data_IF_913548330176
#
_entry.id   IF_913548330176
#
_cell.length_a   1.000
_cell.length_b   1.000
_cell.length_c   1.000
_cell.angle_alpha   90.00
_cell.angle_beta   90.00
_cell.angle_gamma   90.00
#
_symmetry.space_group_name_H-M   'P 1'
#
loop_
_entity.id
_entity.type
_entity.pdbx_description
1 polymer ?
#
# COMPACT_ATOMS: atom_id res chain seq x y z
N UNK A 1 -2.67 -24.32 -17.35
CA UNK A 1 -2.15 -22.64 -16.52
C UNK A 1 -1.05 -22.91 -15.26
N UNK A 2 -0.21 -22.73 -15.00
CA UNK A 2 0.31 -23.14 -13.85
C UNK A 2 -0.76 -22.39 -12.54
N UNK A 3 -0.29 -22.64 -11.59
CA UNK A 3 -1.12 -21.94 -10.50
C UNK A 3 -0.11 -21.12 -9.76
N UNK A 4 -1.19 -19.63 -9.08
CA UNK A 4 -0.02 -18.79 -9.03
C UNK A 4 0.49 -19.55 -7.50
N UNK A 5 1.91 -19.13 -7.32
CA UNK A 5 2.42 -19.84 -6.42
C UNK A 5 2.54 -19.71 -5.63
N UNK A 6 2.46 -19.58 -4.01
CA UNK A 6 2.47 -19.11 -2.78
C UNK A 6 3.98 -18.07 -2.57
N UNK A 7 4.70 -18.28 -3.43
CA UNK A 7 5.71 -17.58 -3.59
C UNK A 7 5.78 -16.05 -3.93
N UNK A 8 5.04 -15.34 -4.67
CA UNK A 8 4.73 -14.20 -5.60
C UNK A 8 4.57 -13.17 -4.16
N UNK A 9 3.97 -13.29 -3.72
CA UNK A 9 3.64 -12.31 -2.40
C UNK A 9 4.95 -11.98 -1.63
N UNK A 10 5.80 -12.72 -1.00
CA UNK A 10 7.03 -12.82 -0.97
C UNK A 10 7.96 -12.26 -1.12
N UNK A 11 7.85 -12.78 -2.37
CA UNK A 11 9.03 -12.10 -3.75
C UNK A 11 9.26 -9.85 -3.29
N UNK A 12 7.43 -9.71 -3.70
CA UNK A 12 7.34 -8.51 -3.63
C UNK A 12 7.83 -7.66 -2.14
N UNK A 13 7.20 -8.20 -1.40
CA UNK A 13 7.49 -7.81 0.49
C UNK A 13 9.46 -8.10 0.77
N UNK A 14 10.16 -8.66 0.04
CA UNK A 14 10.94 -8.87 0.01
C UNK A 14 12.13 -7.52 -1.11
N UNK A 15 10.89 -7.39 -1.88
CA UNK A 15 11.76 -6.50 -3.11
C UNK A 15 12.00 -4.66 -2.18
N UNK A 16 10.78 -4.89 -1.86
CA UNK A 16 10.18 -3.36 -0.74
C UNK A 16 10.42 -3.66 0.86
N UNK A 17 11.25 -4.15 0.85
CA UNK A 17 11.57 -4.61 2.41
C UNK A 17 11.92 -2.93 3.45
N UNK A 18 12.92 -2.72 2.57
CA UNK A 18 13.82 -1.14 2.71
C UNK A 18 12.12 0.07 2.94
N UNK A 19 11.39 0.29 1.87
CA UNK A 19 10.43 0.96 1.68
C UNK A 19 9.83 0.77 2.68
N UNK A 20 9.43 -0.43 2.81
CA UNK A 20 8.30 -0.60 4.46
C UNK A 20 8.26 -0.10 5.51
N UNK A 21 9.89 -0.78 5.71
CA UNK A 21 10.47 -0.21 7.22
C UNK A 21 10.13 1.99 7.10
N UNK A 22 10.61 2.31 6.20
CA UNK A 22 10.92 3.28 5.98
C UNK A 22 8.79 4.12 5.86
N UNK A 23 8.51 3.70 5.36
CA UNK A 23 6.95 3.91 5.26
C UNK A 23 6.36 3.82 6.55
N UNK A 24 7.02 2.55 7.31
CA UNK A 24 6.53 2.53 8.98
C UNK A 24 6.14 3.32 10.17
N UNK A 25 8.03 3.95 9.67
CA UNK A 25 8.79 4.93 10.50
C UNK A 25 7.78 6.30 10.04
N UNK A 26 7.87 6.46 9.12
CA UNK A 26 6.90 7.84 8.49
C UNK A 26 5.63 8.24 9.04
N UNK A 27 4.65 6.82 9.16
CA UNK A 27 3.17 7.18 9.61
C UNK A 27 3.76 7.11 11.74
N UNK A 28 4.59 6.53 11.84
CA UNK A 28 4.52 6.86 13.75
C UNK A 28 5.04 8.17 13.38
N UNK A 29 6.16 8.92 12.92
CA UNK A 29 6.54 10.49 12.75
C UNK A 29 5.23 11.38 12.58
N UNK A 30 4.54 10.78 11.45
CA UNK A 30 3.58 11.89 11.47
C UNK A 30 2.38 11.51 12.48
N UNK A 31 2.05 10.63 13.42
CA UNK A 31 1.19 10.26 14.55
C UNK A 31 1.77 11.04 15.79
N UNK A 32 3.10 11.16 16.02
CA UNK A 32 3.94 11.96 16.84
C UNK A 32 3.84 13.50 16.76
N UNK A 33 4.18 13.85 15.50
CA UNK A 33 4.02 15.33 15.05
C UNK A 33 2.63 15.35 15.26
N UNK A 34 1.47 14.93 14.93
CA UNK A 34 0.12 15.35 15.14
C UNK A 34 0.17 15.62 16.76
N UNK A 35 0.14 14.65 17.58
CA UNK A 35 0.07 14.63 18.48
C UNK A 35 1.06 15.78 19.75
N UNK A 36 1.84 16.16 18.98
CA UNK A 36 2.53 17.54 19.84
C UNK A 36 1.93 18.62 19.52
N UNK A 37 1.22 18.67 18.55
CA UNK A 37 0.12 20.15 18.39
C UNK A 37 -1.41 19.63 19.31
N UNK A 38 -1.66 18.75 19.03
CA UNK A 38 -3.28 18.17 19.55
C UNK A 38 -3.36 18.03 21.07
N UNK A 39 -1.86 17.30 21.46
CA UNK A 39 -1.89 16.77 23.04
C UNK A 39 -1.98 18.29 24.13
N UNK A 40 -1.42 19.10 23.93
CA UNK A 40 -1.24 20.72 24.68
C UNK A 40 -3.03 21.30 24.79
N UNK A 41 -3.47 21.18 23.02
CA UNK A 41 -4.96 21.76 23.02
C UNK A 41 -5.81 20.90 24.10
N UNK A 42 -6.16 19.59 23.80
CA UNK A 42 -6.69 18.66 24.36
C UNK A 42 -6.21 18.50 26.41
N UNK A 43 -4.73 19.10 26.44
CA UNK A 43 -4.62 19.07 28.11
C UNK A 43 -4.89 20.60 28.63
N UNK A 44 -5.53 21.68 27.73
CA UNK A 44 -5.45 22.83 28.21
C UNK A 44 -6.96 23.32 28.38
N UNK A 45 -7.23 24.07 29.67
CA UNK A 45 -8.93 24.24 30.07
C UNK A 45 -9.58 24.63 28.95
N UNK A 46 -10.82 24.33 28.79
CA UNK A 46 -11.36 25.33 27.63
C UNK A 46 -11.75 26.57 27.97
N UNK A 47 -11.26 27.60 28.73
CA UNK A 47 -11.26 28.83 28.93
C UNK A 47 -9.75 29.68 28.16
N UNK A 48 -8.95 29.04 28.20
CA UNK A 48 -7.50 29.13 26.96
C UNK A 48 -7.86 29.03 25.53
N UNK A 49 -7.94 30.04 25.09
CA UNK A 49 -7.97 29.78 23.58
C UNK A 49 -6.98 29.90 22.83
N UNK A 50 -5.55 30.49 23.63
CA UNK A 50 -4.51 30.28 23.01
C UNK A 50 -3.34 29.48 23.69
N UNK A 51 -3.52 28.62 23.26
CA UNK A 51 -2.20 27.12 23.58
C UNK A 51 -1.38 27.25 22.32
N UNK A 52 0.06 27.51 23.13
CA UNK A 52 1.21 27.41 22.12
C UNK A 52 1.91 26.14 22.13
N UNK A 53 1.91 25.73 20.69
CA UNK A 53 2.41 24.21 20.04
C UNK A 53 3.62 24.52 19.52
N UNK A 54 3.67 23.35 19.67
CA UNK A 54 5.76 23.30 18.52
C UNK A 54 5.36 22.53 17.59
N UNK A 55 5.74 23.19 16.20
CA UNK A 55 5.70 22.71 15.04
C UNK A 55 7.02 22.33 14.98
N UNK A 56 7.99 22.42 15.49
CA UNK A 56 9.25 22.06 14.70
C UNK A 56 9.68 20.97 14.13
N UNK A 57 9.05 19.57 15.07
CA UNK A 57 8.85 18.30 14.73
C UNK A 57 8.00 18.14 13.73
N UNK A 58 6.97 18.51 13.56
CA UNK A 58 6.38 18.49 11.85
C UNK A 58 7.00 19.41 10.45
N UNK A 59 7.28 20.22 10.76
CA UNK A 59 8.34 20.78 9.81
C UNK A 59 9.62 20.50 9.60
N UNK A 60 10.04 19.50 10.50
CA UNK A 60 11.57 18.22 10.39
C UNK A 60 10.91 17.17 9.84
N UNK A 61 10.23 16.60 9.72
CA UNK A 61 9.53 16.01 9.05
C UNK A 61 9.31 15.75 7.90
N UNK A 62 8.50 16.51 7.69
CA UNK A 62 7.85 17.38 6.09
C UNK A 62 9.56 17.79 5.14
N UNK A 63 10.75 18.04 5.51
CA UNK A 63 11.72 18.32 5.02
C UNK A 63 12.55 17.24 4.74
N UNK A 64 12.03 16.12 5.72
CA UNK A 64 13.35 14.88 5.60
C UNK A 64 12.10 13.24 4.75
N UNK A 65 11.09 13.55 4.83
CA UNK A 65 10.33 12.29 4.53
C UNK A 65 10.55 12.11 3.19
N UNK A 66 10.80 12.81 2.18
CA UNK A 66 11.12 12.74 0.44
C UNK A 66 12.61 11.83 0.39
N UNK A 67 13.45 12.19 1.31
CA UNK A 67 14.84 11.46 0.94
C UNK A 67 14.76 10.21 1.81
N UNK A 68 14.27 10.17 3.16
CA UNK A 68 13.82 8.91 3.30
C UNK A 68 13.29 7.73 2.92
N UNK A 69 12.35 8.09 2.11
CA UNK A 69 11.47 7.44 0.95
C UNK A 69 12.71 6.90 -0.39
N UNK A 70 13.34 8.24 -0.79
CA UNK A 70 14.41 7.83 -2.02
C UNK A 70 15.37 6.76 -1.45
N UNK A 71 15.83 7.19 -0.46
CA UNK A 71 16.86 6.27 0.70
C UNK A 71 16.90 5.13 0.46
N UNK A 72 15.17 4.87 0.81
CA UNK A 72 14.92 3.45 1.23
C UNK A 72 14.65 2.59 -0.19
N UNK A 73 14.27 3.56 -0.72
CA UNK A 73 14.07 2.54 -2.88
C UNK A 73 15.29 2.05 -3.39
N UNK A 74 15.92 3.34 -3.16
CA UNK A 74 17.93 2.61 -3.38
C UNK A 74 18.14 1.59 -2.48
N UNK A 75 18.27 1.79 -1.34
CA UNK A 75 18.74 0.20 -0.79
C UNK A 75 17.85 -0.71 -1.59
N UNK A 76 16.53 -0.67 -1.41
CA UNK A 76 15.58 -1.89 -1.73
C UNK A 76 16.31 -2.34 -3.28
N UNK A 77 16.64 -1.31 -4.29
CA UNK A 77 16.90 -1.49 -5.72
C UNK A 77 18.16 -2.32 -5.71
N UNK A 78 19.67 -2.11 -4.85
CA UNK A 78 20.82 -2.39 -4.60
C UNK A 78 20.67 -3.88 -4.27
N UNK A 79 19.81 -3.86 -3.55
CA UNK A 79 19.48 -5.32 -3.00
C UNK A 79 18.40 -6.28 -4.16
N UNK A 80 17.67 -6.24 -4.62
CA UNK A 80 17.28 -6.67 -5.64
C UNK A 80 18.10 -7.17 -6.91
N UNK A 81 19.53 -5.92 -7.12
CA UNK A 81 20.18 -6.11 -8.33
C UNK A 81 19.67 -5.39 -9.70
N UNK A 82 18.83 -4.37 -9.45
CA UNK A 82 17.96 -4.18 -10.37
C UNK A 82 19.21 -3.21 -10.91
N UNK A 83 19.97 -3.38 -12.15
CA UNK A 83 20.79 -2.25 -12.95
C UNK A 83 19.70 -1.11 -13.41
N UNK A 84 19.94 -0.15 -13.31
CA UNK A 84 19.28 0.92 -13.43
C UNK A 84 19.01 1.37 -15.39
N UNK A 85 18.46 0.09 -16.04
CA UNK A 85 18.28 0.12 -17.46
C UNK A 85 16.94 0.77 -16.51
N UNK A 86 17.06 2.51 -16.90
CA UNK A 86 15.52 2.89 -17.40
C UNK A 86 14.93 2.76 -18.61
N UNK A 87 14.23 1.41 -18.54
CA UNK A 87 13.54 1.82 -19.97
C UNK A 87 12.31 1.45 -19.22
N UNK A 88 12.11 3.43 -20.11
CA UNK A 88 10.61 4.14 -19.70
C UNK A 88 9.00 2.93 -20.07
N UNK A 89 8.87 2.55 -18.94
CA UNK A 89 7.45 1.98 -19.15
C UNK A 89 6.82 2.83 -19.55
N UNK A 90 5.72 3.40 -20.31
CA UNK A 90 4.61 4.13 -20.09
C UNK A 90 4.16 4.28 -18.79
N UNK A 91 4.36 5.43 -18.23
CA UNK A 91 4.02 5.92 -16.79
C UNK A 91 2.28 5.38 -17.05
N UNK A 92 1.26 4.86 -16.65
CA UNK A 92 0.01 4.63 -16.83
C UNK A 92 -0.56 5.52 -15.57
N UNK A 93 -0.25 7.03 -15.25
CA UNK A 93 -0.48 7.42 -14.02
C UNK A 93 -1.44 7.57 -13.59
N UNK A 94 -2.76 7.53 -13.86
CA UNK A 94 -3.99 6.92 -13.40
C UNK A 94 -4.23 6.00 -13.13
N UNK A 95 -3.43 4.74 -13.65
CA UNK A 95 -4.04 3.17 -12.96
C UNK A 95 -3.86 3.17 -11.63
N UNK A 96 -2.55 3.04 -10.89
CA UNK A 96 -2.58 3.29 -9.53
C UNK A 96 -3.37 3.80 -8.65
N UNK A 97 -3.52 5.10 -8.89
CA UNK A 97 -4.46 6.02 -8.39
C UNK A 97 -6.20 5.29 -8.28
N UNK A 98 -6.73 5.06 -9.12
CA UNK A 98 -7.97 4.40 -9.80
C UNK A 98 -7.94 3.57 -8.45
N UNK A 99 -6.91 2.21 -8.65
CA UNK A 99 -7.01 1.42 -7.91
C UNK A 99 -6.84 1.47 -6.23
N UNK A 100 -6.22 2.80 -6.18
CA UNK A 100 -6.53 3.05 -4.78
C UNK A 100 -7.61 3.79 -3.83
N UNK A 101 -8.51 4.42 -5.46
CA UNK A 101 -9.85 4.97 -4.95
C UNK A 101 -11.03 3.70 -4.93
N UNK A 102 -10.75 3.11 -5.89
CA UNK A 102 -11.36 1.51 -5.71
C UNK A 102 -10.98 1.07 -4.48
N UNK A 103 -9.89 1.12 -3.95
CA UNK A 103 -9.33 -0.20 -2.92
C UNK A 103 -10.24 0.47 -1.42
N UNK A 104 -10.26 1.89 -1.43
CA UNK A 104 -10.79 2.44 -0.26
C UNK A 104 -12.30 2.03 -0.31
N UNK A 105 -13.07 3.00 -1.83
CA UNK A 105 -14.56 2.39 -1.50
C UNK A 105 -15.19 0.96 -1.49
N UNK A 106 -13.74 -0.02 -2.34
CA UNK A 106 -14.82 -1.76 -2.18
C UNK A 106 -12.98 -2.40 -2.54
N UNK A 107 -13.03 -3.26 -1.73
CA UNK A 107 -11.57 -4.25 -1.92
C UNK A 107 -11.97 -4.95 -2.89
N UNK A 108 -13.23 -5.61 -3.17
CA UNK A 108 -13.70 -6.68 -4.08
C UNK A 108 -13.43 -5.91 -5.86
N UNK A 109 -14.37 -4.35 -5.67
CA UNK A 109 -14.00 -4.28 -6.76
C UNK A 109 -12.43 -3.22 -7.35
N UNK A 110 -11.69 -3.19 -6.55
CA UNK A 110 -10.20 -2.53 -6.97
C UNK A 110 -9.89 -4.33 -7.55
N UNK A 111 -9.64 -5.53 -6.57
CA UNK A 111 -9.07 -6.26 -7.25
C UNK A 111 -9.60 -6.80 -8.69
N UNK A 112 -11.09 -7.11 -8.71
CA UNK A 112 -11.75 -7.16 -10.33
C UNK A 112 -10.72 -6.33 -10.92
N UNK A 113 -10.69 -5.21 -11.19
CA UNK A 113 -10.77 -4.18 -11.66
C UNK A 113 -9.09 -4.39 -12.09
N UNK A 114 -8.21 -4.54 -11.37
CA UNK A 114 -7.02 -5.01 -11.15
C UNK A 114 -7.09 -6.66 -12.55
N UNK A 115 -8.15 -7.52 -12.07
CA UNK A 115 -7.58 -8.72 -12.35
C UNK A 115 -8.20 -8.50 -14.04
N UNK A 116 -9.38 -7.27 -14.67
CA UNK A 116 -9.87 -6.83 -15.77
C UNK A 116 -8.47 -6.41 -16.54
N UNK A 117 -8.01 -5.44 -15.50
CA UNK A 117 -6.29 -4.73 -16.42
C UNK A 117 -5.54 -5.29 -16.35
N UNK A 118 -5.30 -6.44 -16.30
CA UNK A 118 -4.65 -7.33 -16.18
C UNK A 118 -4.70 -8.11 -17.15
N UNK A 119 -5.76 -8.50 -17.60
CA UNK A 119 -6.66 -9.22 -18.93
C UNK A 119 -6.49 -8.31 -19.84
N UNK A 120 -6.67 -7.22 -19.64
CA UNK A 120 -6.65 -6.26 -20.93
C UNK A 120 -5.59 -5.68 -21.59
N UNK A 121 -4.70 -5.58 -20.59
CA UNK A 121 -3.80 -4.73 -20.79
C UNK A 121 -1.95 -5.65 -20.46
N UNK A 122 -1.04 -5.30 -21.03
CA UNK A 122 0.08 -6.16 -21.43
C UNK A 122 0.56 -5.90 -19.28
N UNK A 123 0.27 -5.12 -18.58
CA UNK A 123 0.48 -4.85 -17.19
C UNK A 123 0.08 -6.27 -16.08
N UNK A 124 0.88 -6.67 -15.75
CA UNK A 124 0.66 -7.95 -14.20
C UNK A 124 0.04 -6.95 -13.12
N UNK A 125 -0.55 -7.61 -12.35
CA UNK A 125 -0.96 -7.89 -10.95
C UNK A 125 -0.03 -6.51 -10.36
N UNK A 126 1.31 -7.49 -10.42
CA UNK A 126 2.38 -6.90 -9.76
C UNK A 126 2.88 -5.19 -10.25
N UNK A 127 2.56 -5.19 -11.16
CA UNK A 127 3.09 -3.81 -11.89
C UNK A 127 1.91 -2.47 -12.00
N UNK A 128 0.63 -3.64 -11.05
CA UNK A 128 -0.45 -2.21 -11.07
C UNK A 128 -0.43 -2.08 -9.38
N UNK A 129 0.04 -3.06 -8.17
CA UNK A 129 0.33 -2.94 -7.08
C UNK A 129 1.25 -2.06 -7.23
N UNK A 130 2.62 -2.02 -7.30
CA UNK A 130 3.61 -1.03 -7.36
C UNK A 130 3.49 0.22 -7.76
N UNK A 131 3.06 0.57 -8.93
CA UNK A 131 2.38 1.71 -9.09
C UNK A 131 1.40 2.39 -8.57
N UNK A 132 0.36 1.41 -7.73
CA UNK A 132 -0.45 1.95 -6.35
C UNK A 132 0.26 2.42 -5.58
N UNK A 133 1.57 1.18 -5.17
CA UNK A 133 2.17 1.98 -4.22
C UNK A 133 2.77 3.15 -4.37
N UNK A 134 3.22 3.54 -5.32
CA UNK A 134 3.96 4.51 -5.43
C UNK A 134 2.92 5.85 -5.86
N UNK A 135 1.53 5.65 -6.08
CA UNK A 135 0.67 6.89 -6.21
C UNK A 135 0.33 7.04 -4.47
N UNK A 136 0.31 5.71 -3.69
CA UNK A 136 -0.04 6.28 -2.41
C UNK A 136 1.34 7.01 -1.60
N UNK A 137 2.23 6.36 -2.39
CA UNK A 137 3.81 6.78 -0.99
C UNK A 137 3.55 8.85 -2.05
N UNK A 138 3.33 9.20 -3.04
CA UNK A 138 3.10 10.28 -3.70
C UNK A 138 2.59 11.28 -2.88
N UNK A 139 0.87 10.83 -2.78
CA UNK A 139 0.20 11.15 -2.30
C UNK A 139 0.18 12.12 -0.66
N UNK A 140 1.24 10.90 -0.02
CA UNK A 140 1.40 11.08 1.54
C UNK A 140 2.64 12.02 1.29
N UNK A 141 3.50 12.20 0.47
CA UNK A 141 4.71 13.00 0.38
C UNK A 141 3.90 14.69 -0.18
N UNK A 142 2.87 14.64 -0.75
CA UNK A 142 1.90 15.77 -1.15
C UNK A 142 1.37 16.38 0.03
N UNK A 143 1.09 15.70 0.74
CA UNK A 143 -0.33 16.31 1.98
C UNK A 143 1.53 16.40 3.19
N UNK A 144 2.16 16.31 3.40
CA UNK A 144 3.06 16.52 4.02
C UNK A 144 3.90 17.92 3.64
N UNK A 145 3.80 18.16 2.06
CA UNK A 145 4.82 19.44 1.87
C UNK A 145 3.33 20.81 2.21
N UNK A 146 2.15 19.92 1.46
CA UNK A 146 0.35 21.07 2.14
C UNK A 146 1.02 21.27 3.35
N UNK A 147 1.00 20.04 4.68
CA UNK A 147 0.69 20.42 5.93
C UNK A 147 2.10 21.64 6.21
N UNK A 148 3.60 21.46 5.14
CA UNK A 148 4.40 22.06 5.62
C UNK A 148 3.86 24.08 5.40
N UNK A 149 3.28 24.43 4.49
CA UNK A 149 2.35 25.31 3.80
C UNK A 149 1.38 26.20 4.80
N UNK A 150 1.18 24.97 5.68
CA UNK A 150 -0.04 25.52 6.82
C UNK A 150 0.70 26.04 8.03
N UNK A 151 1.57 26.30 7.95
CA UNK A 151 2.44 27.01 9.34
C UNK A 151 2.13 27.86 10.20
N UNK A 152 0.76 28.81 9.39
CA UNK A 152 -0.11 29.62 10.60
C UNK A 152 -1.36 29.15 10.98
N UNK A 153 -1.43 27.75 10.80
CA UNK A 153 -2.88 26.76 11.23
C UNK A 153 -2.28 25.27 11.71
N UNK A 154 -1.28 25.61 12.88
CA UNK A 154 -1.39 24.32 13.43
C UNK A 154 -2.23 22.74 13.28
N UNK A 155 -3.36 22.96 13.71
CA UNK A 155 -4.65 22.50 13.36
C UNK A 155 -4.90 21.73 12.20
N UNK A 156 -4.35 22.60 11.14
CA UNK A 156 -4.88 22.33 9.38
C UNK A 156 -3.85 21.59 9.48
N UNK A 157 -2.05 21.91 9.61
CA UNK A 157 -1.16 21.06 9.68
C UNK A 157 -0.80 19.71 10.19
N UNK A 158 -1.03 20.06 11.57
CA UNK A 158 -2.01 18.29 12.09
C UNK A 158 -2.07 17.53 11.27
N UNK A 159 -3.61 17.80 10.89
CA UNK A 159 -4.35 17.04 10.13
C UNK A 159 -3.80 16.65 8.66
N UNK A 160 -3.35 17.65 7.99
CA UNK A 160 -2.59 17.09 6.85
C UNK A 160 -1.46 16.32 6.93
N UNK A 161 -0.71 15.94 8.30
CA UNK A 161 0.00 15.07 8.76
C UNK A 161 -0.64 14.10 8.95
N UNK A 162 -1.33 13.46 9.54
CA UNK A 162 -2.28 12.76 9.34
C UNK A 162 -2.94 12.16 8.32
N UNK A 163 -3.23 12.85 7.72
CA UNK A 163 -3.58 12.30 6.16
C UNK A 163 -2.47 11.59 5.45
N UNK A 164 -1.17 12.02 5.45
CA UNK A 164 -0.28 11.87 5.19
C UNK A 164 0.17 10.53 5.57
N UNK A 165 0.09 9.84 6.56
CA UNK A 165 -0.06 8.81 7.44
C UNK A 165 -1.11 7.56 7.16
N UNK A 166 -1.88 8.46 6.71
CA UNK A 166 -3.26 7.26 5.73
C UNK A 166 -2.86 6.56 4.44
N UNK A 167 -2.14 7.87 3.99
CA UNK A 167 -1.55 7.31 2.85
C UNK A 167 -0.26 6.22 2.82
N UNK A 168 0.33 6.61 3.69
CA UNK A 168 1.93 5.52 3.89
C UNK A 168 1.15 4.55 4.30
N UNK A 169 0.15 4.45 5.27
CA UNK A 169 -0.58 3.03 5.50
C UNK A 169 -1.09 2.20 4.53
N UNK A 170 -1.62 2.93 3.44
CA UNK A 170 -2.21 2.72 2.25
C UNK A 170 -0.99 1.62 1.80
N UNK A 171 -0.20 2.49 0.98
CA UNK A 171 0.76 2.48 0.64
C UNK A 171 1.66 0.55 0.82
N UNK A 172 1.62 0.77 2.86
CA UNK A 172 2.29 -0.58 3.45
C UNK A 172 1.55 -1.60 2.81
N UNK A 173 0.42 -1.47 2.65
CA UNK A 173 -1.04 -2.19 2.04
C UNK A 173 -1.04 -2.54 1.19
N UNK A 174 -0.58 -1.89 0.20
CA UNK A 174 -0.61 -2.56 -1.22
C UNK A 174 0.62 -3.21 -0.91
N UNK A 175 2.18 -2.68 -0.60
CA UNK A 175 2.98 -3.82 -0.86
C UNK A 175 2.99 -4.95 0.00
N UNK A 176 2.57 -4.86 1.42
CA UNK A 176 2.00 -6.13 1.73
C UNK A 176 1.16 -7.34 1.37
N UNK A 177 0.11 -6.57 0.07
CA UNK A 177 -0.60 -7.36 -0.49
C UNK A 177 0.38 -8.64 -1.19
N UNK A 178 -0.41 -9.98 -0.64
CA UNK A 178 -0.20 -10.79 -1.99
C UNK A 178 -1.57 -11.06 -2.99
N UNK A 179 -0.99 -11.63 -4.10
CA UNK A 179 -2.37 -11.83 -4.93
C UNK A 179 -3.10 -12.65 -3.98
N UNK A 180 -4.48 -12.18 -3.54
CA UNK A 180 -5.30 -12.87 -2.70
C UNK A 180 -6.85 -13.26 -3.90
N UNK A 181 -6.17 -14.76 -4.18
CA UNK A 181 -6.90 -15.64 -4.87
C UNK A 181 -8.06 -16.14 -3.56
N UNK A 182 -9.44 -15.66 -3.71
CA UNK A 182 -10.45 -16.14 -2.82
C UNK A 182 -10.59 -17.38 -2.94
N UNK A 183 -9.45 -18.51 -1.92
CA UNK A 183 -9.93 -19.88 -1.95
C UNK A 183 -10.89 -20.32 -1.28
N UNK A 184 -12.05 -19.84 -1.62
CA UNK A 184 -13.42 -20.58 -1.46
C UNK A 184 -13.82 -21.38 -2.25
N UNK A 185 -13.29 -22.15 -3.10
CA UNK A 185 -13.87 -23.31 -4.07
C UNK A 185 -12.95 -24.18 -4.32
N UNK A 186 -11.89 -24.11 -3.10
CA UNK A 186 -10.96 -25.75 -3.09
C UNK A 186 -12.16 -26.88 -2.92
N UNK A 187 -12.60 -27.00 -4.15
CA UNK A 187 -13.77 -28.10 -3.73
C UNK A 187 -12.79 -29.54 -2.98
N UNK A 188 -13.20 -30.52 -2.26
CA UNK A 188 -12.17 -31.33 -1.56
C UNK A 188 -12.23 -32.45 -3.27
N UNK A 189 -10.71 -32.85 -3.29
CA UNK A 189 -10.38 -33.85 -4.16
C UNK A 189 -10.92 -35.37 -3.83
N UNK A 190 -12.26 -35.87 -3.84
CA UNK A 190 -12.91 -36.76 -3.28
C UNK A 190 -12.76 -37.71 -4.68
N UNK A 191 -12.02 -38.34 -4.33
CA UNK A 191 -11.80 -39.94 -5.00
C UNK A 191 -12.67 -40.48 -6.15
N UNK A 192 -12.37 -40.76 -7.18
CA UNK A 192 -12.57 -41.76 -8.06
C UNK A 192 -13.15 -43.11 -7.44
N UNK A 193 -14.26 -43.21 -7.63
CA UNK A 193 -14.92 -44.70 -6.79
C UNK A 193 -15.66 -45.48 -8.35
N UNK A 194 -14.19 -46.27 -9.20
CA UNK A 194 -14.80 -47.05 -10.32
C UNK A 194 -15.46 -47.87 -9.69
N UNK A 195 -17.14 -48.03 -9.61
CA UNK A 195 -17.97 -48.99 -9.53
C UNK A 195 -18.09 -49.64 -10.78
N UNK A 196 -17.27 -50.47 -11.83
CA UNK A 196 -17.74 -51.17 -12.69
C UNK A 196 -18.26 -52.60 -12.04
N UNK A 197 -19.60 -52.51 -11.54
CA UNK A 197 -20.46 -53.55 -11.64
C UNK A 197 -20.90 -53.98 -12.94
N UNK A 198 -19.76 -55.73 -13.25
CA UNK A 198 -20.04 -56.46 -14.28
C UNK A 198 -21.44 -56.99 -14.03
N UNK A 199 -22.13 -56.99 -14.95
CA UNK A 199 -23.74 -58.15 -14.99
C UNK A 199 -22.84 -59.32 -15.22
N UNK A 200 -22.97 -60.64 -15.18
CA UNK A 200 -22.86 -61.60 -16.01
C UNK A 200 -24.47 -62.22 -16.36
N UNK A 201 -24.44 -62.41 -17.79
CA UNK A 201 -25.69 -63.01 -18.30
C UNK A 201 -25.88 -63.98 -18.52
N UNK A 202 -26.86 -64.95 -17.53
CA UNK A 202 -27.15 -66.03 -18.61
C UNK A 202 -26.26 -67.72 -18.74
N UNK A 203 -26.75 -68.63 -18.05
CA UNK A 203 -26.74 -69.95 -18.62
C UNK A 203 -27.39 -71.06 -17.54
N UNK A 204 -28.57 -71.22 -17.53
CA UNK A 204 -29.45 -73.04 -17.11
C UNK A 204 -30.65 -72.23 -17.44
#
# INVERSE_FOLDING_TARGET
MPAPSRTEPLARRHRHAWLLAALTELIGDCARAAGDVYRPVAEAPPTRPDVPVNLGPLVGLCRSAGTRVEAARARDAVRCGATTETEEVPAHTDIGADFLADLLDSPEQAVRRAQELARASELTIDQILDEAADSAVLSGLLALHEARRQSSDPGTAAAKCLAAAGHFALAVTVISAGPQVPDRYAAPAGTSRTSSVSSPESMS
#
